data_IF_387097722476
#
_entry.id   IF_387097722476
#
_cell.length_a   1.000
_cell.length_b   1.000
_cell.length_c   1.000
_cell.angle_alpha   90.00
_cell.angle_beta   90.00
_cell.angle_gamma   90.00
#
_symmetry.space_group_name_H-M   'P 1'
#
loop_
_entity.id
_entity.type
_entity.pdbx_description
1 polymer ?
#
# COMPACT_ATOMS: atom_id res chain seq x y z
N UNK A 1 6.04 -18.74 6.03
CA UNK A 1 7.26 -18.16 5.49
C UNK A 1 7.75 -16.94 5.90
N UNK A 2 9.21 -17.05 6.62
CA UNK A 2 9.80 -16.01 7.27
C UNK A 2 9.98 -14.56 6.64
N UNK A 3 9.56 -13.64 7.12
CA UNK A 3 9.51 -12.48 6.26
C UNK A 3 10.94 -11.83 6.16
N UNK A 4 11.56 -11.64 5.36
CA UNK A 4 12.84 -10.90 5.17
C UNK A 4 12.70 -9.47 6.27
N UNK A 5 13.88 -9.32 7.25
CA UNK A 5 13.83 -7.99 8.16
C UNK A 5 14.88 -6.87 7.19
N UNK A 6 14.51 -5.95 6.68
CA UNK A 6 15.42 -4.96 6.65
C UNK A 6 15.75 -3.78 7.46
N UNK A 7 17.69 -3.94 7.89
CA UNK A 7 17.82 -2.53 8.90
C UNK A 7 17.85 -1.40 8.55
N UNK A 8 17.22 -0.71 9.11
CA UNK A 8 16.52 0.58 8.48
C UNK A 8 17.06 1.83 9.58
N UNK A 9 18.09 2.65 9.39
CA UNK A 9 18.50 3.66 10.62
C UNK A 9 17.67 4.92 10.15
N UNK A 10 16.92 5.57 10.98
CA UNK A 10 16.23 6.26 10.59
C UNK A 10 16.68 7.83 11.93
N UNK A 11 16.76 9.23 11.54
CA UNK A 11 16.79 10.15 12.39
C UNK A 11 15.42 10.94 12.49
N UNK A 12 15.26 10.97 13.68
CA UNK A 12 13.74 11.52 14.02
C UNK A 12 14.17 13.09 14.81
N UNK A 13 12.90 13.97 15.22
CA UNK A 13 13.18 14.97 15.63
C UNK A 13 13.48 14.58 17.29
N UNK A 14 13.65 15.13 17.97
CA UNK A 14 13.84 14.88 19.54
C UNK A 14 12.32 14.89 20.78
N UNK A 15 11.63 15.78 19.97
CA UNK A 15 10.57 15.42 20.52
C UNK A 15 9.59 14.48 20.10
N UNK A 16 9.72 14.03 18.77
CA UNK A 16 9.03 12.98 18.16
C UNK A 16 9.57 11.45 19.10
N UNK A 17 11.08 11.67 19.45
CA UNK A 17 11.61 10.29 20.18
C UNK A 17 11.29 10.63 21.69
N UNK A 18 10.79 11.96 22.31
CA UNK A 18 10.63 11.68 23.68
C UNK A 18 9.01 10.94 23.52
N UNK A 19 7.78 11.31 22.70
CA UNK A 19 6.83 10.51 23.21
C UNK A 19 6.44 9.20 22.58
N UNK A 20 8.30 8.70 21.70
CA UNK A 20 8.23 7.61 21.69
C UNK A 20 8.63 6.75 22.71
N UNK A 21 9.35 7.45 23.30
CA UNK A 21 9.83 6.79 24.88
C UNK A 21 8.60 6.81 25.89
N UNK A 22 7.65 8.17 26.09
CA UNK A 22 6.59 8.23 26.60
C UNK A 22 5.63 6.82 26.50
N UNK A 23 5.26 6.36 25.81
CA UNK A 23 4.60 5.43 25.04
C UNK A 23 5.16 4.35 25.37
N UNK A 24 6.39 3.56 25.16
CA UNK A 24 7.13 2.92 25.27
C UNK A 24 7.18 2.34 27.00
N UNK A 25 7.41 3.17 27.45
CA UNK A 25 7.16 3.06 28.98
C UNK A 25 5.96 2.77 29.59
N UNK A 26 4.83 3.23 29.17
CA UNK A 26 3.04 3.31 29.29
C UNK A 26 3.09 1.40 28.81
N UNK A 27 2.91 1.35 27.32
CA UNK A 27 2.48 0.06 26.91
C UNK A 27 3.66 -1.02 27.14
N UNK A 28 4.50 -1.05 27.52
CA UNK A 28 6.02 -1.75 27.51
C UNK A 28 6.37 -2.35 26.96
N UNK A 29 6.36 -1.96 25.53
CA UNK A 29 6.76 -2.36 24.08
C UNK A 29 8.35 -1.42 23.94
N UNK A 30 9.36 -2.27 22.94
CA UNK A 30 10.28 -1.36 23.06
C UNK A 30 10.21 -0.42 21.50
N UNK A 31 10.59 0.73 21.57
CA UNK A 31 11.17 1.55 20.16
C UNK A 31 10.67 1.18 19.04
N UNK A 32 11.05 -0.10 18.65
CA UNK A 32 11.21 -0.74 16.99
C UNK A 32 9.82 -1.75 16.94
N UNK A 33 9.64 -1.95 18.45
CA UNK A 33 7.81 -2.42 18.22
C UNK A 33 7.06 -1.33 17.82
N UNK A 34 7.04 -0.56 18.54
CA UNK A 34 5.80 0.84 18.47
C UNK A 34 6.18 1.41 16.73
N UNK A 35 7.32 1.12 16.38
CA UNK A 35 7.97 1.90 15.27
C UNK A 35 6.89 1.16 14.24
N UNK A 36 7.03 -0.32 14.05
CA UNK A 36 6.39 -1.22 13.20
C UNK A 36 4.90 -1.41 13.53
N UNK A 37 4.57 -1.22 14.88
CA UNK A 37 3.17 -1.34 14.91
C UNK A 37 2.12 -0.10 14.44
N UNK A 38 3.14 1.48 14.41
CA UNK A 38 2.30 2.37 13.38
C UNK A 38 2.80 2.71 11.80
N UNK A 39 3.81 1.65 11.52
CA UNK A 39 3.83 1.12 10.26
C UNK A 39 3.08 0.13 9.64
N UNK A 40 2.39 -0.79 10.56
CA UNK A 40 1.71 -2.08 10.20
C UNK A 40 0.19 -0.86 10.40
N UNK A 41 -0.20 -0.60 11.06
CA UNK A 41 -1.29 0.52 11.32
C UNK A 41 -1.77 1.10 10.25
N UNK A 42 -0.73 2.22 9.85
CA UNK A 42 -0.73 3.12 8.61
C UNK A 42 -0.66 2.33 7.48
N UNK A 43 -0.30 1.22 7.28
CA UNK A 43 0.02 0.39 5.66
C UNK A 43 -1.11 -0.81 5.94
N UNK A 44 -1.46 -1.14 6.53
CA UNK A 44 -2.43 -2.46 6.55
C UNK A 44 -3.94 -2.02 6.00
N UNK A 45 -3.87 -0.72 6.04
CA UNK A 45 -5.68 -0.05 5.37
C UNK A 45 -5.18 0.11 3.80
N UNK A 46 -4.06 0.13 3.30
CA UNK A 46 -3.46 0.21 2.47
C UNK A 46 -2.99 -1.03 1.20
N UNK A 47 -2.85 -1.79 2.01
CA UNK A 47 -2.64 -3.24 1.71
C UNK A 47 -3.66 -4.43 1.27
N UNK A 48 -5.03 -3.33 1.92
CA UNK A 48 -6.35 -4.03 1.74
C UNK A 48 -6.94 -3.35 0.50
N UNK A 49 -6.71 -2.11 -0.02
CA UNK A 49 -7.31 -0.72 -0.69
C UNK A 49 -6.94 -1.72 -2.24
N UNK A 50 -5.98 -2.37 -2.13
CA UNK A 50 -5.87 -2.93 -3.99
C UNK A 50 -6.87 -3.90 -4.22
N UNK A 51 -7.84 -4.65 -2.96
CA UNK A 51 -8.87 -5.41 -3.83
C UNK A 51 -9.86 -4.61 -3.61
N UNK A 52 -9.93 -3.76 -3.65
CA UNK A 52 -11.54 -3.15 -3.42
C UNK A 52 -11.60 -1.51 -4.50
N UNK A 53 -10.46 -1.26 -5.35
CA UNK A 53 -10.70 -0.02 -5.80
C UNK A 53 -12.42 -0.35 -6.91
N UNK A 54 -12.79 0.24 -6.83
CA UNK A 54 -14.24 0.12 -7.31
C UNK A 54 -14.08 0.04 -8.94
N UNK A 55 -12.41 0.72 -9.69
CA UNK A 55 -12.04 1.02 -10.59
C UNK A 55 -12.11 -0.84 -11.36
N UNK A 56 -11.46 -1.83 -10.51
CA UNK A 56 -10.76 -3.33 -10.74
C UNK A 56 -12.53 -3.72 -11.08
N UNK A 57 -13.62 -3.68 -10.40
CA UNK A 57 -14.97 -3.96 -10.95
C UNK A 57 -15.29 -3.62 -12.27
N UNK A 58 -14.46 -2.38 -12.64
CA UNK A 58 -15.17 -2.42 -14.38
C UNK A 58 -14.53 -2.88 -15.23
N UNK A 59 -12.96 -3.45 -14.68
CA UNK A 59 -12.36 -3.85 -15.84
C UNK A 59 -12.97 -5.42 -16.04
N UNK A 60 -13.14 -5.53 -17.37
CA UNK A 60 -14.11 -6.93 -17.74
C UNK A 60 -15.38 -6.79 -18.31
N UNK A 61 -15.92 -5.16 -18.04
CA UNK A 61 -17.23 -5.52 -18.43
C UNK A 61 -17.80 -5.49 -19.86
N UNK A 62 -16.52 -4.81 -20.63
CA UNK A 62 -16.98 -4.86 -21.97
C UNK A 62 -16.77 -6.72 -22.72
N UNK A 63 -17.94 -7.04 -23.22
CA UNK A 63 -17.92 -8.44 -23.70
C UNK A 63 -17.00 -8.25 -24.84
N UNK A 64 -15.83 -8.34 -25.64
CA UNK A 64 -15.73 -8.40 -27.14
C UNK A 64 -15.15 -9.89 -27.46
N UNK A 65 -14.90 -9.93 -28.72
CA UNK A 65 -14.19 -11.51 -29.10
C UNK A 65 -13.37 -12.06 -28.61
N UNK A 66 -12.40 -11.64 -27.77
CA UNK A 66 -11.07 -11.47 -27.76
C UNK A 66 -10.29 -11.25 -28.27
N UNK A 67 -10.43 -10.41 -29.71
CA UNK A 67 -9.12 -9.74 -30.39
C UNK A 67 -8.93 -8.86 -29.22
N UNK A 68 -7.56 -8.42 -29.80
CA UNK A 68 -7.02 -7.30 -28.89
C UNK A 68 -6.58 -6.05 -29.45
N UNK A 69 -7.79 -5.18 -29.14
CA UNK A 69 -8.64 -4.04 -30.01
C UNK A 69 -7.91 -2.93 -29.33
N UNK A 70 -7.26 -2.78 -28.25
CA UNK A 70 -6.43 -1.87 -27.46
C UNK A 70 -5.26 -1.71 -28.19
N UNK A 71 -4.06 -2.13 -28.76
CA UNK A 71 -2.92 -1.90 -29.62
C UNK A 71 -3.68 -1.36 -30.77
N UNK A 72 -4.48 -1.64 -31.65
CA UNK A 72 -4.71 -1.67 -33.03
C UNK A 72 -6.09 -0.43 -32.84
N UNK A 73 -6.04 0.32 -31.79
CA UNK A 73 -7.04 1.64 -31.64
C UNK A 73 -7.80 2.41 -32.82
N UNK A 74 -6.51 2.60 -33.43
CA UNK A 74 -6.64 3.42 -34.66
C UNK A 74 -7.10 2.70 -36.16
N UNK A 75 -7.15 1.58 -35.80
CA UNK A 75 -7.66 0.73 -37.22
C UNK A 75 -9.28 0.92 -36.76
N UNK A 76 -10.11 0.90 -35.94
CA UNK A 76 -11.29 0.43 -35.18
C UNK A 76 -11.75 1.94 -34.91
N UNK A 77 -11.04 3.01 -34.58
CA UNK A 77 -11.34 4.26 -34.11
C UNK A 77 -11.54 5.17 -35.32
N UNK A 78 -11.60 4.86 -36.45
CA UNK A 78 -11.30 5.67 -38.01
C UNK A 78 -12.78 6.45 -37.83
N UNK A 79 -12.27 7.76 -37.66
CA UNK A 79 -13.31 8.86 -37.94
C UNK A 79 -13.89 8.96 -38.90
N UNK A 80 -15.11 9.15 -39.23
CA UNK A 80 -15.95 9.44 -40.27
C UNK A 80 -15.55 11.28 -41.21
#
# INVERSE_FOLDING_TARGET
MEATKHRTQISIEDWQYQILLEVSRKTKKSLSSLIRDLLTEKFSKQTMSTKEDSIWGIIGIGAGDGSSVAREHDRFLLFL
#
